data_IF_457460374866
#
_entry.id   IF_457460374866
#
_cell.length_a   1.000
_cell.length_b   1.000
_cell.length_c   1.000
_cell.angle_alpha   90.00
_cell.angle_beta   90.00
_cell.angle_gamma   90.00
#
_symmetry.space_group_name_H-M   'P 1'
#
loop_
_entity.id
_entity.type
_entity.pdbx_description
1 polymer ?
#
# COMPACT_ATOMS: atom_id res chain seq x y z
N UNK A 1 10.23 22.69 25.29
CA UNK A 1 9.32 22.24 24.31
C UNK A 1 9.24 20.92 23.65
N UNK A 2 10.48 19.84 24.26
CA UNK A 2 10.84 18.94 23.69
C UNK A 2 9.84 17.64 24.71
N UNK A 3 9.84 18.02 26.59
CA UNK A 3 9.18 17.26 27.31
C UNK A 3 7.58 17.23 26.54
N UNK A 4 7.54 18.28 26.43
CA UNK A 4 5.82 18.58 25.78
C UNK A 4 5.28 17.59 24.58
N UNK A 5 5.94 17.37 23.55
CA UNK A 5 5.90 16.94 22.51
C UNK A 5 6.12 15.01 23.29
N UNK A 6 6.96 14.69 23.68
CA UNK A 6 6.92 13.18 24.49
C UNK A 6 5.74 13.06 25.53
N UNK A 7 5.08 13.89 25.88
CA UNK A 7 3.78 13.76 27.12
C UNK A 7 2.59 13.78 25.97
N UNK A 8 2.43 14.27 24.93
CA UNK A 8 1.75 14.22 23.79
C UNK A 8 1.47 13.22 23.23
N UNK A 9 3.11 11.99 22.39
CA UNK A 9 3.10 11.22 22.12
C UNK A 9 2.77 9.95 23.40
N UNK A 10 3.33 10.09 24.68
CA UNK A 10 2.55 9.19 25.66
C UNK A 10 1.19 8.93 26.16
N UNK A 11 0.72 10.51 25.88
CA UNK A 11 -0.75 10.52 26.08
C UNK A 11 -1.61 10.53 24.82
N UNK A 12 -0.90 10.21 23.27
CA UNK A 12 -2.08 9.85 22.70
C UNK A 12 -2.25 8.32 22.47
N UNK A 13 -3.50 7.74 22.76
CA UNK A 13 -3.78 6.15 22.69
C UNK A 13 -3.33 5.23 21.39
N UNK A 14 -2.54 5.86 20.71
CA UNK A 14 -1.52 5.14 20.03
C UNK A 14 -0.12 4.52 20.54
N UNK A 15 0.30 5.15 21.27
CA UNK A 15 1.38 4.91 22.35
C UNK A 15 1.67 3.19 22.77
N UNK A 16 0.15 2.90 23.42
CA UNK A 16 0.05 1.90 24.19
C UNK A 16 0.29 0.56 23.09
N UNK A 17 -0.22 1.18 21.63
CA UNK A 17 -1.17 -0.18 20.64
C UNK A 17 0.20 -0.38 20.06
N UNK A 18 1.07 0.12 20.03
CA UNK A 18 2.48 0.42 19.18
C UNK A 18 3.03 -0.90 18.28
N UNK A 19 2.98 -2.00 18.43
CA UNK A 19 3.45 -3.00 18.08
C UNK A 19 3.14 -3.43 16.64
N UNK A 20 3.90 -3.34 15.54
CA UNK A 20 3.68 -3.51 13.99
C UNK A 20 2.99 -4.97 14.03
N UNK A 21 2.09 -4.80 12.86
CA UNK A 21 1.49 -6.55 13.10
C UNK A 21 2.33 -7.34 12.81
N UNK A 22 2.39 -8.65 13.15
CA UNK A 22 3.35 -9.37 13.25
C UNK A 22 3.39 -10.00 11.08
N UNK A 23 4.13 -10.57 11.36
CA UNK A 23 4.49 -10.76 9.46
C UNK A 23 3.77 -12.38 9.19
N UNK A 24 3.07 -12.65 7.73
CA UNK A 24 2.80 -13.66 7.43
C UNK A 24 3.65 -14.82 7.59
N UNK A 25 4.87 -14.80 7.70
CA UNK A 25 6.12 -15.49 7.04
C UNK A 25 6.85 -15.39 8.46
N UNK A 26 6.23 -15.67 9.94
CA UNK A 26 7.15 -16.01 10.73
C UNK A 26 8.67 -15.16 11.65
N UNK A 27 8.17 -13.88 10.76
CA UNK A 27 9.36 -12.83 10.98
C UNK A 27 10.38 -12.88 10.03
N UNK A 28 10.26 -13.71 9.19
CA UNK A 28 11.15 -13.66 7.87
C UNK A 28 10.75 -12.21 6.94
N UNK A 29 11.66 -11.19 6.61
CA UNK A 29 11.71 -10.41 5.82
C UNK A 29 11.53 -10.66 4.26
N UNK A 30 10.50 -11.30 4.22
CA UNK A 30 10.28 -12.01 2.77
C UNK A 30 9.89 -10.37 1.89
N UNK A 31 9.04 -9.62 2.58
CA UNK A 31 8.77 -8.51 1.72
C UNK A 31 9.37 -7.51 1.65
N UNK A 32 10.38 -7.36 2.19
CA UNK A 32 11.80 -6.43 2.33
C UNK A 32 12.62 -7.24 1.34
N UNK A 33 12.94 -8.11 1.22
CA UNK A 33 14.10 -9.22 0.44
C UNK A 33 12.72 -8.89 -0.89
N UNK A 34 11.61 -9.04 -1.24
CA UNK A 34 10.88 -8.89 -2.85
C UNK A 34 10.87 -7.44 -3.13
N UNK A 35 11.35 -6.23 -2.07
CA UNK A 35 11.28 -5.13 -2.78
C UNK A 35 12.41 -4.61 -2.97
N UNK A 36 13.49 -5.01 -2.28
CA UNK A 36 14.85 -5.08 -2.50
C UNK A 36 15.19 -5.79 -4.13
N UNK A 37 15.09 -7.29 -3.72
CA UNK A 37 15.16 -7.79 -5.46
C UNK A 37 14.33 -7.05 -6.76
N UNK A 38 12.97 -6.73 -6.49
CA UNK A 38 12.64 -5.97 -7.59
C UNK A 38 13.23 -4.93 -7.78
N UNK A 39 13.15 -4.29 -7.07
CA UNK A 39 13.93 -2.52 -7.13
C UNK A 39 15.11 -3.05 -7.88
N UNK A 40 16.22 -3.66 -7.65
CA UNK A 40 17.29 -4.32 -8.74
C UNK A 40 17.03 -4.31 -9.98
N UNK A 41 15.57 -5.36 -10.25
CA UNK A 41 15.64 -5.84 -11.78
C UNK A 41 14.82 -4.40 -12.08
N UNK A 42 14.08 -4.12 -11.63
CA UNK A 42 13.80 -2.31 -12.07
C UNK A 42 14.68 -1.43 -12.31
N UNK A 43 15.55 -1.46 -11.89
CA UNK A 43 16.87 -0.96 -12.56
C UNK A 43 17.45 -1.02 -13.29
N UNK A 44 17.76 -2.72 -13.22
CA UNK A 44 18.36 -3.28 -14.40
C UNK A 44 17.53 -3.09 -15.92
N UNK A 45 16.57 -3.38 -16.03
CA UNK A 45 15.41 -3.18 -17.00
C UNK A 45 15.23 -2.16 -17.29
N UNK A 46 15.36 -0.62 -16.57
CA UNK A 46 15.55 0.42 -16.84
C UNK A 46 16.44 0.77 -17.74
N UNK A 47 17.61 0.67 -17.02
CA UNK A 47 18.97 0.79 -17.96
C UNK A 47 19.26 -0.01 -18.77
N UNK A 48 18.92 -1.01 -19.38
CA UNK A 48 18.60 -1.82 -20.53
C UNK A 48 17.46 -1.41 -21.84
N UNK A 49 16.41 -0.43 -21.17
CA UNK A 49 15.65 -0.09 -21.80
C UNK A 49 13.82 -0.96 -22.40
N UNK A 50 14.13 -1.73 -21.09
CA UNK A 50 12.79 -3.02 -20.98
C UNK A 50 13.23 -4.12 -20.71
N UNK A 51 12.17 -5.20 -20.85
CA UNK A 51 12.27 -6.50 -21.40
C UNK A 51 11.83 -7.23 -19.90
N UNK A 52 11.76 -8.63 -19.88
CA UNK A 52 11.40 -9.14 -18.54
C UNK A 52 11.89 -9.17 -17.36
N UNK A 53 13.07 -8.26 -17.30
CA UNK A 53 13.96 -7.82 -15.91
C UNK A 53 13.26 -6.64 -15.59
N UNK A 54 12.47 -5.82 -16.12
CA UNK A 54 11.77 -4.57 -15.83
C UNK A 54 10.62 -4.92 -15.62
N UNK A 55 9.85 -6.06 -16.00
CA UNK A 55 8.48 -6.08 -15.89
C UNK A 55 8.36 -7.34 -14.68
N UNK A 56 9.44 -8.52 -14.44
CA UNK A 56 9.66 -8.69 -12.98
C UNK A 56 10.19 -8.29 -12.12
N UNK A 57 10.82 -6.91 -12.16
CA UNK A 57 11.04 -6.34 -11.25
C UNK A 57 10.10 -5.35 -10.76
N UNK A 58 9.45 -4.96 -11.15
CA UNK A 58 7.77 -4.03 -11.03
C UNK A 58 6.81 -5.15 -10.44
N UNK A 59 6.56 -6.52 -11.16
CA UNK A 59 5.98 -7.08 -10.35
C UNK A 59 5.72 -7.86 -8.95
N UNK A 60 7.41 -8.36 -8.49
CA UNK A 60 8.20 -8.82 -7.88
C UNK A 60 8.03 -7.54 -6.01
N UNK A 61 8.32 -6.05 -7.11
CA UNK A 61 8.18 -4.89 -5.85
C UNK A 61 6.87 -4.69 -5.29
N UNK A 62 6.42 -4.50 -6.59
CA UNK A 62 4.70 -4.31 -6.23
C UNK A 62 4.01 -5.05 -5.51
N UNK A 63 4.75 -6.24 -5.48
CA UNK A 63 3.81 -7.60 -4.48
C UNK A 63 4.32 -7.45 -2.91
N UNK A 64 5.63 -7.13 -3.00
CA UNK A 64 6.38 -6.64 -1.84
C UNK A 64 5.88 -5.61 -0.91
N UNK A 65 5.45 -4.24 -1.50
CA UNK A 65 5.06 -3.20 -1.16
C UNK A 65 3.48 -3.30 -0.87
N UNK A 66 2.23 -4.49 -1.83
CA UNK A 66 1.30 -4.59 -0.96
C UNK A 66 1.41 -5.38 -0.05
N UNK A 67 1.85 -6.64 -0.03
CA UNK A 67 1.65 -7.80 1.52
C UNK A 67 1.78 -6.48 2.55
N UNK A 68 3.09 -5.76 2.63
CA UNK A 68 3.67 -4.79 3.74
C UNK A 68 1.93 -3.51 3.92
N UNK A 69 2.03 -3.00 2.78
CA UNK A 69 1.46 -1.88 3.41
C UNK A 69 -0.18 -2.34 3.54
N UNK A 70 -0.99 -3.39 3.09
CA UNK A 70 -2.36 -4.23 3.08
C UNK A 70 -2.27 -4.77 5.10
N UNK A 71 -1.31 -5.67 5.08
CA UNK A 71 -1.49 -5.84 6.84
C UNK A 71 -0.68 -4.83 7.37
N UNK A 72 -0.36 -3.90 7.15
CA UNK A 72 0.04 -2.41 8.20
C UNK A 72 -2.02 -1.61 8.24
N UNK A 73 -2.51 -1.44 7.04
CA UNK A 73 -3.55 -0.79 6.89
C UNK A 73 -4.98 -2.00 7.51
N UNK A 74 -4.82 -2.98 6.86
CA UNK A 74 -6.38 -3.86 7.74
C UNK A 74 -5.76 -4.16 8.76
N UNK A 75 -4.75 -4.10 9.61
CA UNK A 75 -4.59 -4.50 10.74
C UNK A 75 -5.08 -2.85 11.79
N UNK A 76 -5.04 -2.05 11.04
CA UNK A 76 -5.54 -0.37 11.62
C UNK A 76 -4.31 0.70 12.33
N UNK A 77 -3.08 -0.03 11.87
CA UNK A 77 -1.57 0.01 12.34
C UNK A 77 -1.29 1.41 11.73
N UNK A 78 -1.58 1.93 10.53
CA UNK A 78 -0.93 2.59 9.50
C UNK A 78 -1.77 3.07 8.55
N UNK A 79 -2.46 4.29 7.83
CA UNK A 79 -3.51 3.89 6.56
C UNK A 79 -2.62 4.39 5.18
N UNK A 80 -2.91 2.98 4.41
CA UNK A 80 -1.98 3.31 3.12
C UNK A 80 -3.38 3.04 1.86
N UNK A 81 -4.12 3.66 2.25
CA UNK A 81 -5.45 3.91 1.49
C UNK A 81 -5.35 4.70 -0.09
N UNK A 82 -4.40 5.31 -0.17
CA UNK A 82 -4.19 6.43 -1.24
C UNK A 82 -3.07 5.22 -1.94
N UNK A 83 -2.22 4.77 -1.73
CA UNK A 83 -1.49 3.21 -1.91
C UNK A 83 -2.23 2.17 -2.41
N UNK A 84 -3.04 1.61 -1.68
CA UNK A 84 -3.78 0.50 -2.19
C UNK A 84 -4.63 0.91 -2.84
N UNK A 85 -5.41 2.10 -3.10
CA UNK A 85 -6.40 1.80 -3.99
C UNK A 85 -5.83 2.55 -5.57
N UNK A 86 -4.56 3.11 -5.40
CA UNK A 86 -4.04 4.05 -6.70
C UNK A 86 -3.52 2.33 -7.76
N UNK A 87 -2.90 1.26 -7.03
CA UNK A 87 -2.58 0.52 -7.54
C UNK A 87 -3.74 -0.31 -8.74
N UNK A 88 -4.47 -0.84 -8.41
CA UNK A 88 -5.74 -1.61 -8.98
C UNK A 88 -6.11 -0.13 -9.90
N UNK A 89 -6.39 0.84 -9.37
CA UNK A 89 -6.99 1.74 -10.79
C UNK A 89 -6.23 2.45 -11.73
N UNK A 90 -4.91 2.35 -11.31
CA UNK A 90 -3.80 2.43 -12.23
C UNK A 90 -3.76 1.10 -13.48
N UNK A 91 -3.91 -0.26 -13.15
CA UNK A 91 -4.01 -1.20 -13.64
C UNK A 91 -5.45 -1.37 -14.31
N UNK A 92 -6.41 -0.79 -13.85
CA UNK A 92 -7.74 -0.63 -14.28
C UNK A 92 -7.14 -0.05 -15.99
N UNK A 93 -6.41 1.40 -15.74
CA UNK A 93 -6.36 1.90 -16.57
C UNK A 93 -5.49 1.31 -17.79
N UNK A 94 -4.73 0.42 -17.38
CA UNK A 94 -3.94 0.09 -18.29
C UNK A 94 -4.49 -1.24 -19.23
N UNK A 95 -5.57 -1.83 -18.43
CA UNK A 95 -6.47 -3.17 -18.95
C UNK A 95 -7.15 -2.17 -19.84
N UNK A 96 -7.94 -1.45 -19.73
CA UNK A 96 -8.28 -0.23 -20.50
C UNK A 96 -7.85 -0.06 -21.93
N UNK A 97 -6.95 0.56 -21.71
CA UNK A 97 -5.84 1.31 -22.52
C UNK A 97 -5.24 -0.05 -23.77
N UNK A 98 -5.45 -0.97 -23.11
CA UNK A 98 -5.06 -2.49 -23.70
C UNK A 98 -5.92 -3.32 -24.61
N UNK A 99 -7.50 -3.30 -23.68
CA UNK A 99 -8.64 -3.70 -25.22
C UNK A 99 -8.77 -2.56 -25.66
N UNK A 100 -9.08 -1.50 -25.72
CA UNK A 100 -9.35 -0.54 -26.54
C UNK A 100 -8.30 0.00 -27.20
N UNK A 101 -7.13 0.17 -27.45
CA UNK A 101 -6.07 0.86 -27.58
C UNK A 101 -6.13 2.58 -27.37
N UNK A 102 -5.14 3.11 -27.80
CA UNK A 102 -5.00 4.14 -27.57
C UNK A 102 -5.83 5.13 -27.85
N UNK A 103 -6.89 5.80 -26.49
CA UNK A 103 -7.80 6.75 -26.85
C UNK A 103 -7.05 8.33 -27.34
N UNK A 104 -8.06 8.69 -27.96
CA UNK A 104 -7.88 10.43 -28.69
C UNK A 104 -7.54 10.90 -27.29
N UNK A 105 -8.15 10.89 -26.63
CA UNK A 105 -8.75 11.89 -25.43
C UNK A 105 -7.99 11.30 -24.43
N UNK A 106 -7.16 11.44 -23.27
CA UNK A 106 -6.65 10.85 -22.00
C UNK A 106 -7.87 11.07 -20.75
N UNK A 107 -8.82 11.74 -21.57
CA UNK A 107 -10.27 12.44 -20.28
C UNK A 107 -11.09 10.97 -20.28
N UNK A 108 -10.83 10.09 -21.39
CA UNK A 108 -11.45 8.69 -21.72
C UNK A 108 -10.69 7.79 -20.60
N UNK A 109 -9.27 7.56 -20.25
CA UNK A 109 -8.51 7.02 -19.40
C UNK A 109 -8.97 7.64 -17.74
N UNK A 110 -9.12 8.78 -17.79
CA UNK A 110 -9.29 9.50 -16.52
C UNK A 110 -10.47 8.79 -15.69
N UNK A 111 -11.81 9.08 -16.70
CA UNK A 111 -13.34 8.20 -16.68
C UNK A 111 -13.14 6.70 -16.02
N UNK A 112 -12.60 6.01 -16.67
CA UNK A 112 -11.88 4.98 -15.67
C UNK A 112 -11.46 4.46 -14.25
N UNK A 113 -10.24 5.27 -14.44
CA UNK A 113 -9.06 5.49 -13.55
C UNK A 113 -9.88 6.41 -12.04
N UNK A 114 -10.04 7.60 -11.99
CA UNK A 114 -10.89 8.58 -11.11
C UNK A 114 -11.85 7.51 -10.01
N UNK A 115 -13.15 7.20 -11.02
CA UNK A 115 -14.13 6.19 -10.27
C UNK A 115 -13.88 5.21 -9.51
N UNK A 116 -12.80 4.21 -10.13
CA UNK A 116 -12.12 3.10 -9.51
C UNK A 116 -11.47 3.27 -7.90
N UNK A 117 -10.22 4.78 -8.21
CA UNK A 117 -9.68 4.68 -7.11
C UNK A 117 -10.44 5.42 -6.39
N UNK A 118 -11.21 6.58 -6.57
CA UNK A 118 -12.14 7.29 -5.49
C UNK A 118 -13.30 5.96 -4.40
N UNK A 119 -13.91 4.99 -5.62
CA UNK A 119 -14.89 3.68 -5.12
C UNK A 119 -13.83 3.03 -3.80
N UNK A 120 -12.42 2.61 -4.14
CA UNK A 120 -11.54 1.81 -3.45
C UNK A 120 -10.85 2.43 -2.17
N UNK A 121 -10.53 3.77 -2.80
CA UNK A 121 -10.24 4.57 -1.61
C UNK A 121 -10.82 4.72 -0.56
N UNK A 122 -12.42 4.98 -0.68
CA UNK A 122 -13.24 5.01 0.24
C UNK A 122 -13.74 4.00 0.86
N UNK A 123 -13.56 2.55 0.59
CA UNK A 123 -14.54 1.41 0.97
C UNK A 123 -12.61 1.19 1.98
N UNK A 124 -11.35 1.58 1.45
CA UNK A 124 -10.25 1.12 1.98
C UNK A 124 -10.12 1.71 3.42
N UNK A 125 -10.52 3.54 3.00
CA UNK A 125 -10.58 4.10 3.92
C UNK A 125 -11.40 3.65 5.02
N UNK A 126 -12.58 3.60 4.97
CA UNK A 126 -13.79 3.27 5.56
C UNK A 126 -13.50 1.68 7.08
N UNK A 127 -12.80 0.85 6.14
CA UNK A 127 -12.01 -0.21 6.44
C UNK A 127 -11.56 0.06 7.40
N UNK A 128 -10.05 0.55 6.86
CA UNK A 128 -9.34 1.37 8.11
C UNK A 128 -9.62 1.76 9.64
N UNK A 129 -10.65 2.94 9.23
CA UNK A 129 -11.67 3.28 10.00
C UNK A 129 -11.84 2.14 11.49
N UNK A 130 -12.91 1.26 10.93
CA UNK A 130 -13.53 0.20 11.54
C UNK A 130 -12.45 -0.52 12.11
N UNK A 131 -11.28 -1.19 11.86
CA UNK A 131 -9.74 -2.08 12.13
C UNK A 131 -9.33 -0.35 13.29
N UNK A 132 -8.73 0.55 13.45
CA UNK A 132 -8.25 1.00 14.03
C UNK A 132 -9.65 0.98 15.51
N UNK A 133 -10.80 1.43 15.07
CA UNK A 133 -11.23 1.60 16.68
C UNK A 133 -11.70 0.64 16.78
N UNK A 134 -11.44 -1.09 16.68
CA UNK A 134 -11.44 -2.37 17.38
C UNK A 134 -10.18 -2.59 18.38
N UNK A 135 -8.84 -1.93 17.58
CA UNK A 135 -7.75 -1.52 18.22
C UNK A 135 -7.25 -0.86 19.12
N UNK A 136 -8.06 0.31 19.47
CA UNK A 136 -8.49 0.98 20.12
C UNK A 136 -9.11 0.66 21.57
N UNK A 137 -10.10 -0.06 21.40
CA UNK A 137 -11.31 -0.82 21.88
C UNK A 137 -10.86 -1.90 22.53
N UNK A 138 -9.84 -2.06 22.42
CA UNK A 138 -8.81 -3.41 23.42
C UNK A 138 -8.51 -3.36 24.24
N UNK A 139 -9.03 -4.01 25.65
CA UNK A 139 -8.25 -3.38 26.74
C UNK A 139 -6.94 -3.84 26.78
N UNK A 140 -5.73 -2.47 27.10
CA UNK A 140 -4.36 -3.72 27.67
C UNK A 140 -4.23 -4.85 28.29
N UNK A 141 -3.27 -5.32 27.45
CA UNK A 141 -3.10 -6.61 28.45
C UNK A 141 -2.72 -6.77 29.43
N UNK A 142 -2.67 -7.58 30.26
CA UNK A 142 -2.68 -7.44 31.41
C UNK A 142 -1.00 -8.02 31.78
#
# INVERSE_FOLDING_TARGET
MVASRQQRRARSPMGAYGERPPSPFGGLPVSEIAIFAGAVGLIIGLIEGGGPALIVGVVVCTLGVVEVTAREHFSGYRSHATLLAALPAVGAGVAFVAVMGTPRSRALVLLVVVPVYAILFWFLRSRFQAARQARVARPPAP
#
